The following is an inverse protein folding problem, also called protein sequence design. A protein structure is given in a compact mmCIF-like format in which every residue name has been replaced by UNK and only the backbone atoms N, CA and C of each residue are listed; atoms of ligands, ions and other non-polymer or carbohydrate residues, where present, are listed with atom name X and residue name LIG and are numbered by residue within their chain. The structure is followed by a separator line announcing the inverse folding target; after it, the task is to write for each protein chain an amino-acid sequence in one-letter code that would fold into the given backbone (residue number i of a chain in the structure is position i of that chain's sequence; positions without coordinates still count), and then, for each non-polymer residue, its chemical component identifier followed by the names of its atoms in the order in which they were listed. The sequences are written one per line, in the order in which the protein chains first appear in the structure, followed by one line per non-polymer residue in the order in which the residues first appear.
data_IF_944968338548
#
_entry.id   IF_944968338548
#
_cell.length_a   1.000
_cell.length_b   1.000
_cell.length_c   1.000
_cell.angle_alpha   90.00
_cell.angle_beta   90.00
_cell.angle_gamma   90.00
#
_symmetry.space_group_name_H-M   'P 1'
#
loop_
_entity.id
_entity.type
_entity.pdbx_description
1 polymer ?
#
# COMPACT_ATOMS: atom_id res chain seq x y z
N UNK A 1 -42.05 19.73 -3.38
CA UNK A 1 -41.73 18.69 -4.87
C UNK A 1 -40.75 17.89 -4.33
N UNK A 2 -41.03 16.61 -4.20
CA UNK A 2 -39.78 15.28 -3.72
C UNK A 2 -39.97 15.25 -5.63
N UNK A 3 -39.23 14.69 -6.23
CA UNK A 3 -38.27 13.59 -7.16
C UNK A 3 -37.40 12.56 -6.56
N UNK A 4 -38.50 11.39 -6.53
CA UNK A 4 -37.75 10.29 -6.19
C UNK A 4 -36.74 9.27 -7.83
N UNK A 5 -35.88 8.54 -8.00
CA UNK A 5 -35.55 8.18 -9.20
C UNK A 5 -34.55 6.82 -7.98
N UNK A 6 -34.85 6.18 -7.34
CA UNK A 6 -35.06 4.75 -7.69
C UNK A 6 -34.26 4.00 -9.18
N UNK A 7 -33.27 2.66 -8.55
CA UNK A 7 -32.46 1.88 -9.39
C UNK A 7 -33.49 1.04 -10.19
N UNK A 8 -32.67 0.56 -11.79
CA UNK A 8 -33.31 -0.23 -12.72
C UNK A 8 -32.00 -1.56 -12.21
N UNK A 9 -32.39 -2.44 -11.42
CA UNK A 9 -31.48 -3.83 -11.93
C UNK A 9 -31.79 -4.33 -12.77
N UNK A 10 -31.48 -4.88 -13.44
CA UNK A 10 -31.39 -5.59 -14.85
C UNK A 10 -30.01 -6.81 -14.45
N UNK A 11 -30.45 -7.77 -14.26
CA UNK A 11 -29.74 -9.22 -13.65
C UNK A 11 -29.07 -9.82 -15.49
N UNK A 12 -27.83 -9.54 -15.69
CA UNK A 12 -27.35 -10.18 -16.69
C UNK A 12 -25.45 -10.30 -16.65
N UNK A 13 -25.59 -11.67 -16.40
CA UNK A 13 -24.39 -12.27 -16.50
C UNK A 13 -23.36 -11.71 -17.30
N UNK A 14 -21.74 -11.58 -16.11
CA UNK A 14 -20.45 -10.72 -16.42
C UNK A 14 -20.48 -10.20 -17.63
N UNK A 15 -19.21 -9.08 -17.39
CA UNK A 15 -18.09 -9.51 -16.72
C UNK A 15 -17.36 -8.03 -16.30
N UNK A 16 -16.68 -8.39 -15.34
CA UNK A 16 -15.29 -7.47 -14.62
C UNK A 16 -15.37 -6.17 -14.20
N UNK A 17 -15.80 -5.76 -12.60
CA UNK A 17 -15.85 -4.68 -12.41
C UNK A 17 -14.65 -4.71 -11.53
N UNK A 18 -13.44 -3.52 -11.52
CA UNK A 18 -12.94 -2.92 -10.29
C UNK A 18 -13.62 -1.26 -9.93
N UNK A 19 -14.45 -1.04 -8.97
CA UNK A 19 -14.40 0.27 -8.04
C UNK A 19 -13.71 0.89 -8.39
N UNK A 20 -14.50 2.19 -8.68
CA UNK A 20 -13.60 3.84 -8.38
C UNK A 20 -13.39 3.91 -6.96
N UNK A 21 -12.27 4.76 -6.30
CA UNK A 21 -12.47 4.95 -5.01
C UNK A 21 -12.06 6.57 -4.88
N UNK A 22 -12.98 7.67 -4.30
CA UNK A 22 -12.56 8.63 -4.19
C UNK A 22 -12.64 9.70 -3.29
N UNK A 23 -11.28 10.10 -3.28
CA UNK A 23 -10.48 10.84 -2.32
C UNK A 23 -10.99 12.37 -2.00
N UNK A 24 -11.04 13.11 -0.82
CA UNK A 24 -10.62 14.37 -0.73
C UNK A 24 -9.46 15.10 -0.12
N UNK A 25 -8.45 15.66 -0.35
CA UNK A 25 -7.07 15.90 0.38
C UNK A 25 -7.58 16.87 1.25
N UNK A 26 -8.70 17.95 1.23
CA UNK A 26 -8.93 19.55 2.15
C UNK A 26 -10.44 19.10 2.85
N UNK A 27 -10.05 18.39 4.05
CA UNK A 27 -10.95 19.00 5.08
C UNK A 27 -10.02 19.43 6.14
N UNK A 28 -10.21 20.51 6.57
CA UNK A 28 -9.44 20.52 7.59
C UNK A 28 -10.55 20.63 8.69
N UNK A 29 -10.91 19.87 9.16
CA UNK A 29 -11.58 19.96 10.45
C UNK A 29 -10.62 20.17 11.90
N UNK A 30 -11.12 21.09 12.45
CA UNK A 30 -9.71 21.98 13.52
C UNK A 30 -10.78 20.78 14.46
N UNK A 31 -10.00 19.78 15.16
CA UNK A 31 -10.58 18.48 15.88
C UNK A 31 -9.45 19.89 17.06
N UNK A 32 -10.41 20.15 17.78
CA UNK A 32 -10.04 20.84 19.24
C UNK A 32 -9.57 19.69 19.96
N UNK A 33 -8.81 18.81 20.16
CA UNK A 33 -8.17 17.84 20.92
C UNK A 33 -7.66 19.13 22.30
N UNK A 34 -8.31 19.30 23.11
CA UNK A 34 -8.49 19.66 24.68
C UNK A 34 -7.00 18.71 25.31
N UNK A 35 -6.05 18.67 24.91
CA UNK A 35 -4.75 18.87 25.74
C UNK A 35 -5.21 18.51 27.01
N UNK A 36 -5.38 17.58 27.65
CA UNK A 36 -5.89 17.29 29.33
C UNK A 36 -4.14 16.82 29.55
N UNK A 37 -3.46 17.79 29.93
CA UNK A 37 -2.11 17.64 30.58
C UNK A 37 -2.45 17.15 32.09
N UNK A 38 -2.01 15.75 32.23
CA UNK A 38 -1.64 15.14 33.35
C UNK A 38 -1.50 13.62 33.15
N UNK A 39 -0.57 12.97 33.63
CA UNK A 39 -0.44 11.19 33.95
C UNK A 39 0.57 11.21 32.59
N UNK A 40 1.99 11.17 32.24
CA UNK A 40 3.07 10.31 33.35
C UNK A 40 4.30 11.34 33.06
N UNK A 41 4.83 11.98 34.23
CA UNK A 41 5.98 12.47 34.42
C UNK A 41 6.91 11.35 34.42
N UNK A 42 8.22 11.14 32.95
CA UNK A 42 9.29 11.16 33.19
C UNK A 42 9.59 10.96 31.70
N UNK A 43 10.66 12.09 31.14
CA UNK A 43 11.24 12.34 30.68
C UNK A 43 11.92 13.85 30.80
N UNK A 44 12.68 14.34 31.96
CA UNK A 44 13.51 15.38 31.75
C UNK A 44 14.59 15.08 31.01
N UNK A 45 14.68 16.92 30.36
CA UNK A 45 16.06 16.77 29.43
C UNK A 45 15.68 16.80 27.81
N UNK A 46 15.19 17.94 27.38
CA UNK A 46 15.64 18.69 26.15
C UNK A 46 15.24 19.69 26.06
N UNK A 47 15.76 21.22 25.76
CA UNK A 47 15.35 22.19 26.62
C UNK A 47 14.76 22.96 25.53
N UNK A 48 13.88 23.68 26.05
CA UNK A 48 12.89 24.83 25.09
C UNK A 48 14.28 25.74 24.42
N UNK A 49 14.06 26.23 23.30
CA UNK A 49 13.92 27.45 22.55
C UNK A 49 12.79 28.18 21.98
N UNK A 50 11.95 28.72 22.62
CA UNK A 50 11.16 29.39 22.46
C UNK A 50 11.23 30.75 21.23
N UNK A 51 10.69 31.35 20.34
CA UNK A 51 10.00 32.02 20.15
C UNK A 51 8.38 32.24 19.26
N UNK A 52 7.45 32.75 19.47
CA UNK A 52 6.65 32.95 18.84
C UNK A 52 6.49 34.45 18.68
N UNK A 53 6.14 35.08 17.71
CA UNK A 53 5.78 36.30 16.73
C UNK A 53 4.66 35.86 16.24
N UNK A 54 3.46 36.76 17.01
CA UNK A 54 1.90 36.42 16.36
C UNK A 54 2.33 37.63 15.79
N UNK A 55 1.61 37.94 14.51
CA UNK A 55 1.07 39.08 13.46
C UNK A 55 -0.05 39.07 13.53
N UNK A 56 -0.79 39.71 13.84
CA UNK A 56 -2.77 39.81 13.12
C UNK A 56 -2.48 40.76 12.24
N UNK A 57 -3.16 40.26 11.30
CA UNK A 57 -3.26 41.58 10.12
C UNK A 57 -5.04 41.14 9.55
N UNK A 58 -5.78 41.83 9.37
CA UNK A 58 -7.21 41.99 9.10
C UNK A 58 -6.66 42.55 7.73
N UNK A 59 -7.53 41.40 6.82
CA UNK A 59 -7.72 42.12 5.48
C UNK A 59 -8.47 41.26 4.38
N UNK A 60 -9.76 41.88 4.20
CA UNK A 60 -10.67 41.08 3.15
C UNK A 60 -10.26 40.44 2.01
N UNK A 61 -9.70 39.18 1.92
CA UNK A 61 -9.67 38.44 1.06
C UNK A 61 -10.59 37.13 0.68
N UNK A 62 -11.37 37.38 -0.84
CA UNK A 62 -12.29 36.24 -1.31
C UNK A 62 -11.79 35.27 -1.12
N UNK A 63 -12.74 34.08 -0.42
CA UNK A 63 -12.66 32.72 -0.08
C UNK A 63 -12.63 32.31 -1.47
N UNK A 64 -12.04 31.85 -2.16
CA UNK A 64 -12.01 30.81 -3.39
C UNK A 64 -12.10 29.46 -3.02
N UNK A 65 -13.09 28.87 -2.62
CA UNK A 65 -13.13 27.27 -2.65
C UNK A 65 -12.34 27.02 -3.40
N UNK A 66 -11.37 26.21 -3.03
CA UNK A 66 -10.25 25.25 -3.68
C UNK A 66 -10.77 23.93 -3.62
N UNK A 67 -11.96 23.27 -4.60
CA UNK A 67 -12.36 22.46 -5.30
C UNK A 67 -11.32 21.40 -5.29
N UNK A 68 -11.54 21.05 -3.57
CA UNK A 68 -9.61 19.65 -3.56
C UNK A 68 -10.04 18.48 -5.03
N UNK A 69 -8.67 18.28 -5.56
CA UNK A 69 -8.91 17.28 -6.98
C UNK A 69 -8.77 16.03 -6.07
N UNK A 70 -10.13 15.44 -6.40
CA UNK A 70 -10.26 14.08 -6.10
C UNK A 70 -8.87 13.37 -6.73
N UNK A 71 -8.22 12.17 -5.87
CA UNK A 71 -7.25 11.68 -6.21
C UNK A 71 -7.86 10.13 -6.63
N UNK A 72 -7.46 9.58 -7.59
CA UNK A 72 -8.17 8.25 -8.20
C UNK A 72 -7.06 7.28 -7.86
N UNK A 73 -6.97 6.16 -7.23
CA UNK A 73 -5.77 4.91 -7.69
C UNK A 73 -6.59 3.42 -7.91
N UNK A 74 -5.65 2.81 -8.74
CA UNK A 74 -5.43 1.21 -8.80
C UNK A 74 -5.07 0.58 -8.08
N UNK A 75 -5.47 -0.14 -7.45
CA UNK A 75 -5.57 -1.19 -6.35
C UNK A 75 -5.45 -2.85 -7.01
N UNK A 76 -4.39 -3.30 -7.24
CA UNK A 76 -4.29 -4.35 -8.05
C UNK A 76 -4.63 -5.56 -7.18
N UNK A 77 -5.33 -7.00 -7.74
CA UNK A 77 -4.92 -8.30 -7.19
C UNK A 77 -5.01 -9.17 -8.23
N UNK A 78 -3.57 -10.09 -8.05
CA UNK A 78 -3.10 -11.15 -8.60
C UNK A 78 -2.80 -12.24 -8.66
N UNK A 79 -2.23 -13.22 -9.40
CA UNK A 79 -1.61 -14.61 -9.06
C UNK A 79 -0.47 -15.11 -9.61
N UNK A 80 0.54 -14.19 -9.14
CA UNK A 80 1.77 -14.29 -9.56
C UNK A 80 2.54 -16.02 -9.37
N UNK A 81 3.35 -16.56 -10.96
CA UNK A 81 3.59 -17.37 -10.74
C UNK A 81 5.02 -17.69 -11.32
N UNK A 82 5.73 -19.17 -11.46
CA UNK A 82 7.56 -18.57 -11.89
C UNK A 82 7.78 -17.96 -13.26
N UNK A 83 6.45 -17.71 -13.64
CA UNK A 83 6.13 -17.22 -15.58
C UNK A 83 6.33 -15.91 -15.50
N UNK A 84 7.65 -14.91 -15.45
CA UNK A 84 7.66 -14.15 -15.53
C UNK A 84 6.50 -12.89 -16.81
N UNK A 85 7.03 -13.26 -17.66
CA UNK A 85 6.35 -12.91 -18.79
C UNK A 85 4.84 -12.70 -19.13
N UNK A 86 4.11 -13.92 -17.97
CA UNK A 86 2.73 -13.70 -18.17
C UNK A 86 2.25 -13.20 -17.45
N UNK A 87 2.69 -13.45 -15.97
CA UNK A 87 2.72 -12.14 -14.58
C UNK A 87 2.90 -10.67 -14.68
N UNK A 88 3.84 -10.22 -16.03
CA UNK A 88 3.73 -8.81 -16.64
C UNK A 88 2.67 -8.91 -17.27
N UNK A 89 2.30 -9.28 -18.06
CA UNK A 89 1.05 -9.43 -19.36
C UNK A 89 0.06 -8.85 -18.46
N UNK A 90 -0.10 -9.61 -17.24
CA UNK A 90 -1.50 -9.12 -16.35
C UNK A 90 -1.01 -7.73 -15.89
N UNK A 91 0.01 -7.70 -15.08
CA UNK A 91 0.53 -6.11 -14.86
C UNK A 91 0.52 -5.16 -15.83
N UNK A 92 0.67 -5.59 -16.90
CA UNK A 92 0.42 -4.57 -18.49
C UNK A 92 -1.11 -4.18 -18.77
N UNK A 93 -2.38 -5.54 -18.51
CA UNK A 93 -3.58 -5.24 -18.50
C UNK A 93 -4.38 -4.75 -17.58
N UNK A 94 -3.95 -4.98 -16.43
CA UNK A 94 -4.08 -4.17 -14.50
C UNK A 94 -4.00 -2.35 -14.98
N UNK A 95 -2.98 -1.58 -14.99
CA UNK A 95 -2.34 -0.82 -15.49
C UNK A 95 -2.85 0.26 -16.35
N UNK A 96 -3.22 -1.04 -17.36
CA UNK A 96 -3.87 -0.13 -18.85
C UNK A 96 -5.07 -0.09 -18.36
N UNK A 97 -6.01 -0.80 -17.45
CA UNK A 97 -7.86 -0.95 -16.98
C UNK A 97 -7.58 0.41 -15.80
N UNK A 98 -6.55 0.08 -14.95
CA UNK A 98 -6.31 1.24 -14.15
C UNK A 98 -6.49 2.58 -14.70
N UNK A 99 -5.59 3.03 -15.64
CA UNK A 99 -5.42 4.18 -16.42
C UNK A 99 -6.84 4.60 -16.97
N UNK A 100 -7.75 3.99 -17.52
CA UNK A 100 -8.76 3.87 -18.04
C UNK A 100 -9.70 3.80 -17.44
N UNK A 101 -9.19 4.04 -15.93
CA UNK A 101 -10.62 4.62 -15.14
C UNK A 101 -10.31 5.35 -14.43
N UNK A 102 -8.82 6.09 -14.87
CA UNK A 102 -8.88 7.85 -13.97
C UNK A 102 -7.80 7.70 -13.37
N UNK A 103 -7.24 6.49 -12.73
CA UNK A 103 -6.41 6.31 -12.06
C UNK A 103 -4.46 6.52 -12.04
N UNK A 104 -4.34 7.80 -11.33
CA UNK A 104 -3.52 8.63 -11.34
C UNK A 104 -1.88 7.90 -10.79
N UNK A 105 -1.71 6.86 -9.79
CA UNK A 105 -1.14 5.60 -8.93
C UNK A 105 -1.57 4.43 -9.40
N UNK A 106 -0.91 3.44 -9.66
CA UNK A 106 -1.35 2.01 -9.59
C UNK A 106 -0.52 1.13 -8.27
N UNK A 107 -1.39 0.36 -7.56
CA UNK A 107 -0.42 -0.23 -6.56
C UNK A 107 -0.72 -1.67 -6.98
N UNK A 108 0.56 -2.57 -7.20
CA UNK A 108 1.01 -4.37 -7.55
C UNK A 108 0.87 -4.55 -6.02
N UNK A 109 1.53 -5.78 -5.79
CA UNK A 109 1.26 -6.71 -4.90
C UNK A 109 2.77 -7.13 -4.50
N UNK A 110 3.07 -7.41 -3.98
CA UNK A 110 4.49 -8.18 -3.05
C UNK A 110 4.48 -9.23 -4.27
N UNK A 111 5.82 -9.36 -4.49
CA UNK A 111 5.77 -11.00 -5.66
C UNK A 111 5.76 -10.70 -6.94
N UNK A 112 4.56 -9.51 -7.23
CA UNK A 112 4.49 -9.13 -8.35
C UNK A 112 5.33 -9.45 -9.95
N UNK A 113 6.84 -9.86 -9.66
CA UNK A 113 7.43 -10.29 -10.77
C UNK A 113 7.40 -11.39 -10.99
N UNK A 114 7.17 -12.47 -9.69
CA UNK A 114 7.14 -13.64 -9.83
C UNK A 114 6.91 -14.46 -8.28
N UNK A 115 6.22 -15.66 -8.47
CA UNK A 115 6.52 -16.40 -6.60
C UNK A 115 6.98 -17.91 -7.29
N UNK A 116 8.43 -18.06 -6.98
CA UNK A 116 8.64 -19.26 -7.64
C UNK A 116 8.70 -20.55 -6.94
N UNK A 117 9.24 -21.98 -7.54
CA UNK A 117 8.66 -23.05 -6.59
C UNK A 117 9.70 -23.50 -6.09
N UNK A 118 11.10 -22.96 -6.06
CA UNK A 118 12.33 -23.39 -5.14
C UNK A 118 13.04 -22.14 -4.74
N UNK A 119 13.79 -22.41 -3.78
CA UNK A 119 14.71 -21.24 -3.20
C UNK A 119 15.52 -20.91 -4.21
N UNK A 120 16.41 -21.97 -5.17
CA UNK A 120 17.30 -21.60 -5.95
C UNK A 120 16.48 -21.44 -7.07
N UNK A 121 15.39 -21.07 -7.88
CA UNK A 121 15.24 -20.83 -8.44
C UNK A 121 14.64 -19.28 -8.30
N UNK A 122 14.37 -18.88 -7.31
CA UNK A 122 13.84 -17.34 -6.26
C UNK A 122 15.51 -17.03 -6.96
N UNK A 123 16.27 -17.25 -6.51
CA UNK A 123 17.34 -16.62 -6.71
C UNK A 123 18.23 -16.47 -8.18
N UNK A 124 17.58 -17.44 -8.85
CA UNK A 124 17.79 -17.40 -10.70
C UNK A 124 17.07 -16.31 -11.17
N UNK A 125 15.82 -16.46 -10.82
CA UNK A 125 14.96 -15.51 -11.09
C UNK A 125 15.07 -13.30 -10.53
N UNK A 126 15.83 -13.78 -10.03
CA UNK A 126 15.96 -12.23 -9.22
C UNK A 126 16.73 -11.39 -10.08
N UNK A 127 16.31 -10.66 -10.36
CA UNK A 127 16.91 -9.21 -11.12
C UNK A 127 18.06 -8.08 -10.45
N UNK A 128 18.39 -7.13 -11.11
CA UNK A 128 18.93 -6.11 -10.61
C UNK A 128 17.92 -4.80 -10.63
N UNK A 129 18.27 -3.98 -10.26
CA UNK A 129 17.53 -2.71 -10.61
C UNK A 129 17.23 -1.96 -12.03
N UNK A 130 17.81 -2.54 -13.11
CA UNK A 130 18.17 -2.39 -13.97
C UNK A 130 17.59 -3.49 -14.93
N UNK A 131 16.76 -4.54 -14.66
CA UNK A 131 16.66 -5.83 -14.98
C UNK A 131 15.81 -5.60 -16.03
N UNK A 132 14.98 -6.77 -16.50
CA UNK A 132 14.07 -6.38 -17.43
C UNK A 132 12.64 -5.98 -17.03
N UNK A 133 12.68 -6.66 -15.79
CA UNK A 133 11.03 -6.28 -15.64
C UNK A 133 11.04 -4.93 -14.39
N UNK A 134 12.00 -4.60 -14.14
CA UNK A 134 11.86 -2.96 -13.30
C UNK A 134 11.86 -2.04 -14.91
N UNK A 135 12.92 -2.31 -15.92
CA UNK A 135 12.21 -1.72 -17.22
C UNK A 135 11.12 -1.78 -17.51
N UNK A 136 10.34 -2.77 -17.94
CA UNK A 136 9.07 -2.96 -18.18
C UNK A 136 7.94 -1.93 -17.39
N UNK A 137 8.06 -2.20 -16.10
CA UNK A 137 7.24 -1.43 -14.98
C UNK A 137 7.72 0.11 -15.31
N UNK A 138 8.83 0.44 -15.73
CA UNK A 138 8.90 1.98 -16.04
C UNK A 138 8.39 2.38 -17.18
N UNK A 139 8.16 1.72 -18.09
CA UNK A 139 7.82 1.36 -19.67
C UNK A 139 6.52 1.71 -19.31
N UNK A 140 5.66 1.09 -19.00
CA UNK A 140 3.89 1.06 -18.41
C UNK A 140 3.60 2.35 -17.77
N UNK A 141 4.84 2.84 -16.43
CA UNK A 141 4.37 4.30 -15.98
C UNK A 141 4.31 4.81 -17.34
N UNK A 142 5.35 4.92 -17.98
CA UNK A 142 5.39 6.51 -19.09
C UNK A 142 4.27 5.77 -20.00
N UNK A 143 3.97 4.79 -20.65
CA UNK A 143 2.92 4.67 -21.59
C UNK A 143 1.42 4.96 -21.02
N UNK A 144 1.63 4.55 -20.08
CA UNK A 144 -0.20 5.10 -19.15
C UNK A 144 -0.40 6.57 -18.83
N UNK A 145 0.85 6.99 -18.38
CA UNK A 145 1.25 8.13 -18.39
C UNK A 145 0.71 8.20 -16.45
N UNK A 146 0.94 7.00 -15.40
CA UNK A 146 0.78 6.67 -13.80
C UNK A 146 1.89 6.29 -13.62
N UNK A 147 2.21 7.00 -11.69
CA UNK A 147 2.70 6.39 -10.63
C UNK A 147 2.79 4.71 -10.63
N UNK A 148 3.72 3.96 -9.93
CA UNK A 148 3.47 2.61 -10.14
C UNK A 148 4.10 2.57 -8.83
N UNK A 149 3.13 2.00 -8.06
CA UNK A 149 3.55 1.07 -6.41
C UNK A 149 3.86 -0.07 -7.14
N UNK A 150 5.06 -0.55 -7.46
CA UNK A 150 5.71 -2.10 -7.46
C UNK A 150 5.99 -2.69 -6.06
N UNK A 151 5.19 -3.64 -5.26
CA UNK A 151 4.91 -3.55 -4.07
C UNK A 151 5.84 -4.51 -3.11
N UNK A 152 6.93 -5.23 -4.12
CA UNK A 152 7.77 -6.16 -3.67
C UNK A 152 8.31 -6.82 -5.06
N UNK A 153 9.57 -6.37 -5.12
CA UNK A 153 10.52 -7.17 -6.42
C UNK A 153 11.44 -7.57 -5.94
N UNK A 154 11.85 -9.09 -6.23
CA UNK A 154 12.81 -9.75 -6.00
C UNK A 154 14.16 -8.89 -6.18
N UNK A 155 15.01 -8.10 -5.73
CA UNK A 155 16.25 -8.05 -6.25
C UNK A 155 17.39 -8.77 -5.75
N UNK A 156 18.78 -8.75 -6.84
CA UNK A 156 19.55 -9.33 -6.33
C UNK A 156 20.35 -9.04 -5.49
N UNK A 157 20.17 -10.17 -3.94
CA UNK A 157 21.50 -9.56 -3.15
C UNK A 157 22.55 -8.93 -3.87
N UNK A 158 23.27 -8.60 -2.09
CA UNK A 158 25.25 -8.10 -2.48
C UNK A 158 25.64 -9.44 -3.11
N UNK A 159 26.88 -8.93 -3.28
CA UNK A 159 27.95 -10.52 -3.60
C UNK A 159 28.14 -11.35 -3.17
N UNK A 160 28.51 -10.68 -1.21
CA UNK A 160 28.35 -11.88 -0.52
C UNK A 160 27.55 -12.58 -0.17
N UNK A 161 26.35 -12.33 -0.56
CA UNK A 161 25.30 -12.94 -0.28
C UNK A 161 24.27 -13.71 -1.06
N UNK A 162 25.21 -13.92 -2.58
CA UNK A 162 24.27 -14.76 -3.89
C UNK A 162 23.75 -15.70 -3.84
N UNK A 163 23.64 -16.37 -2.54
CA UNK A 163 22.08 -17.53 -2.37
C UNK A 163 21.32 -16.72 -1.80
N UNK A 164 20.92 -15.73 -1.80
CA UNK A 164 19.66 -14.62 -1.02
C UNK A 164 19.09 -13.65 -2.23
N UNK A 165 17.94 -13.02 -2.30
CA UNK A 165 17.58 -11.68 -2.42
C UNK A 165 16.82 -10.76 -1.80
N UNK A 166 16.78 -9.62 -1.72
CA UNK A 166 15.92 -8.83 -1.25
C UNK A 166 14.88 -8.58 -1.80
N UNK A 167 13.32 -8.32 -0.73
CA UNK A 167 12.23 -7.83 -1.31
C UNK A 167 11.83 -6.24 -1.39
N UNK A 168 12.23 -5.46 -2.06
CA UNK A 168 11.92 -4.41 -2.35
C UNK A 168 11.03 -3.97 -2.95
N UNK A 169 10.02 -2.91 -2.64
CA UNK A 169 9.00 -1.96 -2.83
C UNK A 169 10.00 -0.74 -3.71
N UNK A 170 9.60 -0.90 -4.74
CA UNK A 170 9.91 0.53 -5.39
C UNK A 170 8.54 1.45 -5.78
N UNK A 171 8.70 2.64 -5.97
CA UNK A 171 8.06 3.75 -6.54
C UNK A 171 8.27 4.45 -8.07
N UNK A 172 7.67 4.16 -8.85
CA UNK A 172 8.22 4.85 -10.03
C UNK A 172 7.25 5.76 -10.45
N UNK A 173 7.56 6.95 -10.62
CA UNK A 173 6.73 8.43 -11.07
C UNK A 173 6.52 7.84 -12.82
N UNK A 174 5.32 8.56 -13.45
CA UNK A 174 4.78 8.68 -14.44
C UNK A 174 5.69 9.07 -15.77
N UNK A 175 7.30 9.38 -15.34
CA UNK A 175 8.03 9.95 -16.57
C UNK A 175 8.84 8.69 -16.49
N UNK A 176 8.84 7.27 -15.50
CA UNK A 176 9.85 6.05 -15.51
C UNK A 176 10.70 6.63 -14.62
N UNK A 177 10.67 7.40 -13.34
CA UNK A 177 12.05 7.59 -12.57
C UNK A 177 11.40 6.87 -11.65
N UNK A 178 12.38 6.13 -10.91
CA UNK A 178 12.57 5.65 -9.69
C UNK A 178 12.35 6.78 -8.49
N UNK A 179 11.38 7.06 -8.23
CA UNK A 179 11.66 7.81 -6.88
C UNK A 179 11.83 7.41 -5.07
N UNK A 180 11.12 6.17 -4.71
CA UNK A 180 11.94 5.52 -3.46
C UNK A 180 12.11 4.24 -3.87
N UNK A 181 13.06 3.50 -3.04
CA UNK A 181 12.83 1.91 -3.02
C UNK A 181 13.05 1.41 -1.11
N UNK A 182 11.96 0.70 -0.89
CA UNK A 182 12.11 -0.08 0.54
C UNK A 182 12.43 -0.82 0.26
N UNK A 183 13.55 -1.62 1.22
CA UNK A 183 13.98 -3.14 1.31
C UNK A 183 12.86 -3.60 2.80
N UNK A 184 12.41 -4.86 2.69
CA UNK A 184 11.53 -5.44 3.92
C UNK A 184 12.44 -5.50 4.93
N UNK A 185 12.04 -4.75 6.27
CA UNK A 185 12.53 -4.73 7.00
C UNK A 185 12.25 -6.26 8.26
N UNK A 186 10.85 -6.40 8.06
CA UNK A 186 10.40 -7.65 9.11
C UNK A 186 10.06 -8.87 8.01
N UNK A 187 11.06 -9.87 8.32
CA UNK A 187 11.15 -10.97 7.39
C UNK A 187 10.17 -12.04 8.63
N UNK A 188 9.11 -12.67 7.61
CA UNK A 188 8.25 -13.64 8.07
C UNK A 188 9.06 -14.84 8.04
N UNK A 189 9.17 -15.22 9.59
CA UNK A 189 9.75 -16.91 10.02
C UNK A 189 8.90 -16.89 10.67
N UNK A 190 8.25 -18.51 10.06
CA UNK A 190 6.68 -18.92 10.87
C UNK A 190 7.33 -20.65 11.35
N UNK A 191 7.90 -20.77 12.58
CA UNK A 191 7.71 -22.14 12.71
C UNK A 191 6.79 -22.50 13.78
N UNK A 192 5.66 -23.55 13.56
CA UNK A 192 4.60 -24.26 14.24
C UNK A 192 4.72 -25.51 14.03
N UNK A 193 5.19 -25.90 15.58
CA UNK A 193 5.39 -28.04 15.86
C UNK A 193 4.20 -28.17 14.87
N UNK A 194 4.50 -29.20 14.66
CA UNK A 194 4.14 -30.14 13.56
C UNK A 194 3.54 -29.57 12.23
N UNK A 195 3.99 -28.65 11.72
CA UNK A 195 3.18 -28.01 10.43
C UNK A 195 4.36 -27.40 9.38
N UNK A 196 3.74 -26.86 8.85
CA UNK A 196 4.80 -25.67 7.59
C UNK A 196 5.88 -24.76 8.41
N UNK A 197 7.02 -25.11 8.50
CA UNK A 197 8.23 -24.23 8.30
C UNK A 197 8.16 -23.14 7.08
N UNK A 198 8.11 -22.09 7.43
CA UNK A 198 8.56 -20.92 6.35
C UNK A 198 9.47 -19.99 6.58
N UNK A 199 10.74 -19.92 6.65
CA UNK A 199 11.37 -19.15 6.84
C UNK A 199 11.82 -18.07 6.05
N UNK A 200 11.60 -17.23 5.73
CA UNK A 200 11.67 -16.18 4.46
C UNK A 200 13.37 -15.60 5.07
N UNK A 201 14.18 -15.79 6.26
CA UNK A 201 15.43 -15.32 6.26
C UNK A 201 16.14 -16.04 6.17
N UNK A 202 15.89 -17.20 5.39
CA UNK A 202 17.00 -18.53 4.95
C UNK A 202 17.08 -18.33 3.50
N UNK A 203 16.33 -16.99 2.61
CA UNK A 203 16.43 -16.78 1.08
C UNK A 203 16.52 -15.20 1.31
N UNK A 204 16.22 -14.59 1.86
CA UNK A 204 15.78 -13.23 1.80
C UNK A 204 16.77 -12.22 2.69
N UNK A 205 17.46 -11.15 2.47
CA UNK A 205 18.07 -10.24 2.79
C UNK A 205 17.33 -9.28 3.65
N UNK A 206 17.29 -8.88 5.04
CA UNK A 206 16.10 -7.73 5.51
C UNK A 206 16.81 -6.11 4.89
N UNK A 207 15.89 -5.02 4.66
CA UNK A 207 16.34 -3.97 4.98
C UNK A 207 16.96 -3.47 5.97
N UNK A 208 17.78 -2.60 6.11
CA UNK A 208 18.20 -1.99 7.30
C UNK A 208 17.72 -0.72 8.13
N UNK A 209 16.50 -0.11 7.44
CA UNK A 209 16.04 1.35 7.81
C UNK A 209 14.70 1.76 7.11
N UNK A 210 14.21 2.57 7.73
CA UNK A 210 12.75 2.85 7.51
C UNK A 210 13.14 3.69 6.00
N UNK A 211 12.12 4.12 5.82
CA UNK A 211 12.41 5.62 4.46
C UNK A 211 11.06 6.15 4.30
N UNK A 212 11.62 7.91 4.52
CA UNK A 212 10.31 8.53 4.78
C UNK A 212 9.62 8.67 3.53
N UNK A 213 8.28 8.85 4.29
CA UNK A 213 6.79 8.98 2.80
C UNK A 213 7.63 9.43 1.47
N UNK A 214 7.00 9.34 0.57
CA UNK A 214 7.67 10.00 -0.94
C UNK A 214 6.11 10.52 -1.55
N UNK A 215 6.16 11.95 -1.77
CA UNK A 215 5.50 12.75 -2.17
C UNK A 215 4.99 12.80 -3.41
N UNK A 216 3.56 12.23 -4.01
CA UNK A 216 3.01 11.58 -4.62
C UNK A 216 1.56 12.50 -5.51
N UNK A 217 1.24 12.48 -7.07
CA UNK A 217 -0.29 12.65 -7.13
C UNK A 217 -1.35 12.38 -5.98
N UNK A 218 -1.05 11.52 -5.44
CA UNK A 218 -2.16 10.68 -4.01
C UNK A 218 -2.34 11.31 -3.11
N UNK A 219 -0.90 12.24 -2.84
CA UNK A 219 -0.63 12.26 -0.97
C UNK A 219 0.83 11.64 -0.66
N UNK A 220 1.04 11.63 -0.05
CA UNK A 220 2.40 11.09 0.90
C UNK A 220 2.26 9.87 1.09
N UNK A 221 2.83 8.96 0.49
CA UNK A 221 3.12 7.34 0.61
C UNK A 221 4.33 6.80 1.39
N UNK A 222 3.94 6.30 2.35
CA UNK A 222 4.81 5.47 3.40
C UNK A 222 4.95 3.96 2.86
N UNK A 223 6.33 3.52 2.61
CA UNK A 223 6.30 2.24 2.12
C UNK A 223 6.46 1.28 3.28
N UNK A 224 6.16 -0.17 3.11
CA UNK A 224 5.90 -1.13 3.60
C UNK A 224 5.73 -2.44 3.15
N UNK A 225 6.06 -3.71 3.61
CA UNK A 225 5.86 -4.62 3.07
C UNK A 225 5.03 -6.10 3.82
N UNK A 226 3.99 -6.66 3.46
CA UNK A 226 3.72 -7.47 3.72
C UNK A 226 3.65 -7.74 5.45
N UNK A 227 4.60 -8.52 5.90
CA UNK A 227 4.79 -8.55 7.33
C UNK A 227 5.21 -7.65 8.63
N UNK A 228 5.75 -6.79 8.11
CA UNK A 228 5.66 -5.03 8.14
C UNK A 228 4.80 -4.86 9.20
N UNK A 229 3.53 -4.88 8.33
CA UNK A 229 1.50 -4.58 8.96
C UNK A 229 1.89 -4.89 10.13
N UNK A 230 2.25 -6.13 11.27
CA UNK A 230 2.16 -6.46 12.23
C UNK A 230 3.32 -5.50 13.02
N UNK A 231 4.29 -4.85 12.81
CA UNK A 231 4.89 -4.28 13.80
C UNK A 231 4.51 -3.07 13.47
N UNK A 232 3.35 -1.91 14.79
CA UNK A 232 3.04 -0.85 14.86
C UNK A 232 3.86 0.28 14.86
N UNK A 233 5.29 -0.22 15.12
CA UNK A 233 6.24 0.88 15.41
C UNK A 233 6.63 1.52 14.03
N UNK A 234 6.65 0.92 12.78
CA UNK A 234 6.64 1.13 11.95
C UNK A 234 6.04 1.97 11.01
N UNK A 235 4.76 1.79 11.38
CA UNK A 235 3.59 2.48 10.95
C UNK A 235 3.12 4.04 11.39
N UNK A 236 3.41 3.96 12.98
CA UNK A 236 3.38 5.22 13.61
C UNK A 236 5.08 6.26 13.06
N UNK A 237 5.98 5.13 12.77
CA UNK A 237 6.86 5.98 12.53
C UNK A 237 6.76 7.22 11.01
N UNK A 238 6.09 5.99 10.08
CA UNK A 238 5.41 6.31 9.00
C UNK A 238 4.51 7.84 8.99
N UNK A 239 3.74 7.91 9.66
CA UNK A 239 2.46 8.36 10.16
C UNK A 239 3.32 9.94 10.85
N UNK A 240 4.27 9.91 11.93
CA UNK A 240 4.85 10.49 12.02
C UNK A 240 5.76 11.51 11.05
N UNK A 241 6.23 10.64 10.57
CA UNK A 241 7.13 11.73 9.10
C UNK A 241 6.18 12.30 8.22
N UNK A 242 4.58 11.90 8.67
CA UNK A 242 3.37 13.03 7.52
C UNK A 242 3.00 11.55 6.33
N UNK A 243 3.33 10.57 6.72
CA UNK A 243 2.19 9.53 5.99
C UNK A 243 0.79 9.55 5.51
N UNK A 244 -0.04 9.92 4.31
CA UNK A 244 -1.18 9.87 4.31
C UNK A 244 -1.37 8.56 4.04
N UNK A 245 -0.92 8.32 3.38
CA UNK A 245 -1.00 6.83 3.06
C UNK A 245 0.12 5.66 3.19
N UNK A 246 -0.43 4.42 3.54
CA UNK A 246 0.24 2.86 4.39
C UNK A 246 0.04 2.15 3.17
N UNK A 247 1.17 1.61 2.98
CA UNK A 247 1.41 0.73 2.04
C UNK A 247 1.29 -0.49 1.95
N UNK A 248 0.49 -1.75 2.51
CA UNK A 248 0.69 -3.25 2.60
C UNK A 248 0.54 -4.00 1.68
N UNK A 249 1.72 -3.73 0.50
CA UNK A 249 1.67 -4.88 -0.86
C UNK A 249 2.19 -6.15 -0.05
N UNK A 250 1.33 -7.29 -0.64
CA UNK A 250 1.38 -8.73 0.40
C UNK A 250 0.94 -10.08 -0.81
N UNK A 251 1.60 -10.47 -0.10
CA UNK A 251 1.70 -12.75 -0.76
C UNK A 251 1.14 -13.54 0.52
N UNK A 252 0.23 -12.71 1.04
CA UNK A 252 -0.46 -13.04 2.65
C UNK A 252 -0.67 -14.67 2.76
N UNK A 253 -0.18 -15.60 3.40
CA UNK A 253 -1.02 -17.12 3.41
C UNK A 253 -1.95 -17.21 3.39
N UNK A 254 -3.02 -17.86 3.26
CA UNK A 254 -4.39 -18.36 3.40
C UNK A 254 -4.73 -18.33 5.14
N UNK A 255 -4.09 -19.32 5.38
CA UNK A 255 -4.22 -19.68 7.34
C UNK A 255 -4.09 -18.10 7.99
N UNK A 256 -2.82 -17.57 8.10
CA UNK A 256 -2.68 -16.15 8.43
C UNK A 256 -3.74 -15.14 7.97
N UNK A 257 -4.32 -15.37 6.53
CA UNK A 257 -5.13 -14.05 6.12
C UNK A 257 -6.23 -14.12 6.79
N UNK A 258 -6.64 -15.25 6.51
CA UNK A 258 -8.29 -15.13 7.06
C UNK A 258 -8.41 -15.08 8.96
N UNK A 259 -7.21 -15.01 9.03
CA UNK A 259 -7.52 -14.26 10.70
C UNK A 259 -7.01 -12.55 10.85
N UNK A 260 -6.39 -12.71 10.67
CA UNK A 260 -5.53 -10.92 10.62
C UNK A 260 -5.30 -10.31 9.21
N UNK A 261 -6.12 -10.50 8.10
CA UNK A 261 -5.56 -9.58 7.17
C UNK A 261 -5.98 -8.45 7.59
N UNK A 262 -7.60 -8.02 7.41
CA UNK A 262 -8.27 -6.99 7.67
C UNK A 262 -8.14 -6.39 9.33
N UNK A 263 -8.67 -7.02 10.04
CA UNK A 263 -8.43 -6.78 11.29
C UNK A 263 -7.03 -5.93 11.78
N UNK A 264 -5.35 -6.12 11.15
CA UNK A 264 -4.61 -5.50 11.00
C UNK A 264 -4.58 -4.27 10.27
N UNK A 265 -4.93 -4.49 9.12
CA UNK A 265 -5.32 -3.28 8.40
C UNK A 265 -5.79 -2.15 8.93
N UNK A 266 -6.96 -2.53 9.24
CA UNK A 266 -7.77 -1.72 9.76
C UNK A 266 -7.55 -0.78 11.49
N UNK A 267 -6.70 -1.97 12.10
CA UNK A 267 -6.17 -0.85 13.03
C UNK A 267 -4.89 -0.02 12.87
N UNK A 268 -4.40 -0.32 11.73
CA UNK A 268 -3.17 0.57 11.19
C UNK A 268 -3.74 2.06 10.44
N UNK A 269 -4.86 1.87 10.45
CA UNK A 269 -5.88 3.09 9.19
C UNK A 269 -5.80 3.96 10.32
N UNK A 270 -6.78 3.52 11.58
CA UNK A 270 -7.36 4.03 13.12
C UNK A 270 -6.15 4.82 13.43
N UNK A 271 -5.36 3.92 14.01
CA UNK A 271 -3.99 4.24 14.94
C UNK A 271 -2.90 5.31 14.39
N UNK A 272 -3.12 5.12 13.12
CA UNK A 272 -2.12 6.28 12.51
C UNK A 272 -3.27 7.64 11.73
N UNK A 273 -4.31 7.44 11.89
CA UNK A 273 -5.07 8.21 10.99
C UNK A 273 -4.85 8.45 9.38
N UNK A 274 -4.34 7.31 9.04
CA UNK A 274 -3.67 7.43 7.78
C UNK A 274 -4.57 6.15 6.46
N UNK A 275 -4.76 6.48 5.14
CA UNK A 275 -5.48 5.71 4.39
C UNK A 275 -4.48 3.92 4.07
N UNK A 276 -4.43 3.01 4.30
CA UNK A 276 -4.25 2.13 4.11
C UNK A 276 -4.66 1.46 2.78
N UNK A 277 -3.69 0.99 1.74
CA UNK A 277 -3.68 0.46 0.22
C UNK A 277 -2.92 -0.76 0.69
N UNK A 278 -3.29 -1.41 0.26
CA UNK A 278 -2.88 -3.00 0.25
C UNK A 278 -3.39 -4.22 -0.78
N UNK A 279 -2.67 -3.74 -1.52
CA UNK A 279 -2.56 -4.71 -3.42
C UNK A 279 -2.15 -5.97 -2.46
N UNK A 280 -2.67 -7.31 -2.93
CA UNK A 280 -2.61 -8.68 -2.52
C UNK A 280 -2.21 -9.58 -3.58
N UNK A 281 -1.45 -10.68 -3.36
CA UNK A 281 -1.86 -11.79 -4.09
C UNK A 281 -3.20 -12.74 -3.66
N UNK A 282 -3.31 -13.29 -5.05
CA UNK A 282 -4.24 -14.35 -4.90
C UNK A 282 -4.29 -15.73 -5.25
N UNK A 283 -4.94 -16.93 -4.77
CA UNK A 283 -5.20 -17.91 -5.15
C UNK A 283 -3.90 -18.82 -5.21
N UNK A 284 -3.92 -19.82 -6.51
CA UNK A 284 -2.86 -20.65 -5.84
C UNK A 284 -1.87 -20.55 -7.06
N UNK A 285 -0.63 -19.90 -6.70
CA UNK A 285 0.87 -20.02 -7.30
C UNK A 285 1.19 -20.95 -7.91
N UNK A 286 1.16 -22.49 -6.91
CA UNK A 286 1.89 -23.40 -7.76
C UNK A 286 1.57 -24.43 -6.61
N UNK A 287 1.91 -25.69 -6.42
CA UNK A 287 1.13 -27.23 -5.91
C UNK A 287 1.42 -27.13 -4.24
N UNK A 288 2.43 -25.99 -4.00
CA UNK A 288 2.80 -25.32 -2.27
C UNK A 288 2.41 -24.15 -1.61
N UNK A 289 1.89 -23.23 -2.77
CA UNK A 289 1.63 -21.80 -2.11
C UNK A 289 0.45 -21.58 -2.96
N UNK A 290 -0.39 -21.31 -2.06
CA UNK A 290 -1.60 -19.94 -2.02
C UNK A 290 -1.67 -18.44 -1.62
N UNK A 291 -1.85 -18.04 -1.94
CA UNK A 291 -2.04 -16.44 -1.55
C UNK A 291 -3.37 -16.20 -0.83
N UNK A 292 -4.16 -15.50 0.12
CA UNK A 292 -5.47 -14.86 0.63
C UNK A 292 -6.01 -14.42 -0.04
N UNK A 293 -5.43 -13.24 -1.35
CA UNK A 293 -6.21 -11.98 -1.70
C UNK A 293 -6.80 -10.92 -1.00
N UNK A 294 -8.05 -10.97 -0.87
CA UNK A 294 -8.68 -9.76 -0.52
C UNK A 294 -8.15 -8.37 -0.64
N UNK A 295 -6.97 -7.65 -1.38
CA UNK A 295 -6.90 -6.36 -1.80
C UNK A 295 -7.72 -5.72 -1.53
N UNK A 296 -7.52 -4.59 -0.69
CA UNK A 296 -8.33 -3.27 0.05
C UNK A 296 -7.86 -1.96 0.21
N UNK A 297 -8.76 -1.28 0.56
CA UNK A 297 -8.15 -0.20 0.66
C UNK A 297 -8.85 0.58 2.22
N UNK A 298 -8.43 0.58 3.34
CA UNK A 298 -9.01 1.29 4.58
C UNK A 298 -9.02 2.52 4.76
N UNK A 299 -9.77 2.98 5.20
CA UNK A 299 -9.61 4.84 5.38
C UNK A 299 -9.74 5.07 6.98
N UNK A 300 -9.43 6.20 7.52
CA UNK A 300 -9.31 6.16 8.14
C UNK A 300 -10.52 6.70 9.54
N UNK A 301 -11.97 6.55 9.16
CA UNK A 301 -12.50 6.58 10.11
C UNK A 301 -13.41 7.81 10.82
N UNK A 302 -12.68 8.84 10.44
CA UNK A 302 -13.55 10.06 11.53
C UNK A 302 -14.71 11.08 10.29
N UNK A 303 -15.66 10.33 9.58
CA UNK A 303 -16.50 10.31 8.89
C UNK A 303 -17.72 9.97 9.99
N UNK A 304 -17.88 10.31 11.37
CA UNK A 304 -18.89 9.92 12.26
C UNK A 304 -19.88 11.56 11.66
N UNK A 305 -20.86 10.53 10.76
CA UNK A 305 -21.83 11.95 10.42
C UNK A 305 -22.55 11.07 10.97
N UNK A 306 -23.63 11.95 11.74
CA UNK A 306 -24.95 11.81 12.64
C UNK A 306 -25.84 10.67 12.50
N UNK A 307 -25.20 10.10 13.64
CA UNK A 307 -26.26 8.51 13.91
C UNK A 307 -25.31 7.11 12.67
N UNK A 308 -24.07 6.25 13.53
CA UNK A 308 -24.09 5.45 12.76
C UNK A 308 -22.53 5.62 12.00
N UNK A 309 -21.63 4.95 13.39
CA UNK A 309 -19.77 4.90 12.57
C UNK A 309 -20.14 3.60 11.11
N UNK A 310 -20.22 4.08 10.50
CA UNK A 310 -20.30 3.35 8.83
C UNK A 310 -19.08 3.05 8.39
N UNK A 311 -18.72 2.21 9.18
CA UNK A 311 -17.31 1.07 8.49
C UNK A 311 -18.15 0.55 7.70
N UNK A 312 -18.40 0.99 6.46
CA UNK A 312 -18.29 0.33 5.31
C UNK A 312 -17.58 -1.02 4.99
N UNK A 313 -17.56 -2.21 5.59
CA UNK A 313 -16.82 -3.39 4.70
C UNK A 313 -17.03 -2.92 2.82
N UNK A 314 -16.27 -2.25 2.61
CA UNK A 314 -16.05 -2.98 1.26
C UNK A 314 -16.12 -3.96 1.07
N UNK A 315 -17.00 -4.76 0.39
CA UNK A 315 -16.80 -6.62 0.20
C UNK A 315 -15.72 -6.36 -0.68
N UNK A 316 -14.92 -7.76 -0.37
CA UNK A 316 -13.98 -7.80 -1.30
C UNK A 316 -14.39 -8.27 -2.74
N UNK A 317 -14.69 -7.41 -3.79
CA UNK A 317 -14.80 -7.41 -5.24
C UNK A 317 -13.40 -8.30 -5.70
N UNK A 318 -14.16 -9.73 -4.86
CA UNK A 318 -13.59 -10.88 -5.65
C UNK A 318 -14.46 -10.84 -7.26
N UNK A 319 -12.88 -10.47 -8.34
CA UNK A 319 -13.51 -11.29 -9.70
C UNK A 319 -13.20 -12.98 -9.24
#
# INVERSE_FOLDING_TARGET
MKLNLILHMKQVCLPRTILPLVYNPHRNLQCQTTRRNSIIKNYQNLRMASTCSTQISNGHGKEGESGGRKAIIGVCQMTSTSVKSDNLRTIADLVASAKAKGSQMVFLPEACDYIGESKQQSVELAESMDGSFITQCRELAVKHAVWLSVGGFHLKAPVDRVDKTKNVHVIIDSAGNVQATYAKTHLFDLSLEGSVQLMESSYVVPGDRVVPPVATPVGRVGLAICYDMRFPELSLTLARQGAEILTFPSAFTQVTGTAHWESILRCRAIETQSYVVAAAQTGKHNAKRSSHGHTMVVGTCIECSDNLCLLHPFPPLCL
#
